data_IF_935785563163
#
_entry.id   IF_935785563163
#
_cell.length_a   1.000
_cell.length_b   1.000
_cell.length_c   1.000
_cell.angle_alpha   90.00
_cell.angle_beta   90.00
_cell.angle_gamma   90.00
#
_symmetry.space_group_name_H-M   'P 1'
#
loop_
_entity.id
_entity.type
_entity.pdbx_description
1 polymer ?
#
# COMPACT_ATOMS: atom_id res chain seq x y z
N UNK A 1 12.04 -2.75 -5.49
CA UNK A 1 13.21 -3.11 -6.57
C UNK A 1 14.14 -3.65 -5.55
N UNK A 2 14.90 -4.49 -5.95
CA UNK A 2 16.04 -5.39 -5.28
C UNK A 2 17.60 -5.37 -5.76
N UNK A 3 18.32 -4.91 -5.28
CA UNK A 3 20.15 -4.65 -5.67
C UNK A 3 20.54 -6.55 -5.17
N UNK A 4 21.22 -6.87 -6.12
CA UNK A 4 21.82 -8.44 -5.36
C UNK A 4 23.45 -8.19 -5.90
N UNK A 5 24.03 -8.60 -4.87
CA UNK A 5 25.54 -8.70 -5.39
C UNK A 5 25.89 -10.28 -5.27
N UNK A 6 26.14 -10.45 -6.63
CA UNK A 6 26.78 -11.48 -6.85
C UNK A 6 28.14 -12.12 -6.94
N UNK A 7 28.38 -13.10 -6.46
CA UNK A 7 30.01 -13.93 -6.46
C UNK A 7 29.94 -13.82 -7.87
N UNK A 8 31.63 -13.83 -8.66
CA UNK A 8 32.23 -13.86 -9.75
C UNK A 8 31.48 -15.67 -10.14
N UNK A 9 31.64 -16.56 -8.86
CA UNK A 9 30.97 -17.92 -9.71
C UNK A 9 29.23 -18.04 -10.05
N UNK A 10 28.50 -16.79 -9.62
CA UNK A 10 26.86 -17.11 -9.85
C UNK A 10 26.45 -15.90 -10.55
N UNK A 11 27.80 -14.89 -11.11
CA UNK A 11 27.73 -14.36 -11.82
C UNK A 11 27.83 -14.73 -13.41
N UNK A 12 28.58 -15.57 -13.70
CA UNK A 12 28.68 -16.84 -15.07
C UNK A 12 27.15 -17.61 -15.54
N UNK A 13 25.92 -17.38 -14.18
CA UNK A 13 25.60 -18.42 -14.26
C UNK A 13 23.86 -17.49 -14.47
N UNK A 14 23.98 -16.26 -14.76
CA UNK A 14 22.81 -14.94 -14.08
C UNK A 14 22.38 -14.87 -15.70
N UNK A 15 21.33 -15.34 -16.11
CA UNK A 15 20.82 -14.98 -17.83
C UNK A 15 20.87 -13.51 -17.59
N UNK A 16 21.16 -13.19 -19.11
CA UNK A 16 20.56 -11.73 -19.20
C UNK A 16 19.39 -11.41 -19.02
N UNK A 17 19.53 -10.20 -18.99
CA UNK A 17 17.93 -9.66 -18.82
C UNK A 17 17.08 -9.47 -20.18
N UNK A 18 16.59 -10.63 -20.67
CA UNK A 18 16.15 -10.67 -22.29
C UNK A 18 15.22 -9.49 -22.35
N UNK A 19 14.94 -9.32 -23.68
CA UNK A 19 13.44 -8.34 -23.52
C UNK A 19 11.93 -9.17 -23.08
N UNK A 20 12.19 -9.59 -22.20
CA UNK A 20 11.36 -10.82 -21.86
C UNK A 20 10.23 -9.99 -20.38
N UNK A 21 8.97 -10.26 -20.15
CA UNK A 21 8.33 -9.56 -18.89
C UNK A 21 9.49 -10.28 -17.60
N UNK A 22 9.38 -8.93 -17.14
CA UNK A 22 10.77 -9.37 -15.45
C UNK A 22 10.13 -10.39 -14.77
N UNK A 23 8.59 -10.28 -14.84
CA UNK A 23 8.18 -12.02 -13.84
C UNK A 23 8.97 -13.48 -14.80
N UNK A 24 9.15 -13.72 -15.95
CA UNK A 24 9.51 -14.93 -16.39
C UNK A 24 11.29 -14.50 -16.03
N UNK A 25 11.64 -13.52 -15.92
CA UNK A 25 13.18 -13.51 -15.83
C UNK A 25 13.15 -14.53 -14.01
N UNK A 26 12.58 -13.26 -13.20
CA UNK A 26 12.75 -13.90 -11.89
C UNK A 26 12.49 -15.60 -11.58
N UNK A 27 11.67 -15.78 -12.71
CA UNK A 27 11.12 -17.17 -12.28
C UNK A 27 12.80 -18.03 -12.46
N UNK A 28 13.26 -17.86 -13.27
CA UNK A 28 14.86 -18.61 -13.77
C UNK A 28 15.49 -18.19 -12.28
N UNK A 29 16.30 -17.18 -12.06
CA UNK A 29 16.90 -16.53 -11.31
C UNK A 29 16.78 -16.84 -10.11
N UNK A 30 15.28 -16.63 -9.41
CA UNK A 30 15.23 -17.05 -7.72
C UNK A 30 15.61 -18.64 -7.60
N UNK A 31 15.34 -19.36 -7.89
CA UNK A 31 16.11 -20.80 -7.43
C UNK A 31 17.27 -20.80 -7.26
N UNK A 32 18.24 -20.17 -8.20
CA UNK A 32 19.80 -20.38 -8.03
C UNK A 32 20.25 -19.73 -6.97
N UNK A 33 19.77 -18.59 -6.82
CA UNK A 33 19.76 -17.35 -5.53
C UNK A 33 19.60 -17.94 -4.37
N UNK A 34 18.08 -18.85 -3.89
CA UNK A 34 17.66 -19.43 -2.96
C UNK A 34 18.97 -20.44 -3.09
N UNK A 35 19.74 -21.49 -3.95
CA UNK A 35 20.07 -22.23 -3.81
C UNK A 35 21.74 -21.86 -3.19
N UNK A 36 22.31 -20.77 -3.98
CA UNK A 36 23.26 -20.24 -3.56
C UNK A 36 23.14 -19.72 -2.14
N UNK A 37 22.07 -19.33 -1.39
CA UNK A 37 21.94 -18.70 -0.28
C UNK A 37 22.00 -17.23 -0.76
N UNK A 38 22.27 -16.23 -1.50
CA UNK A 38 21.94 -15.11 -2.24
C UNK A 38 20.60 -14.30 -1.52
N UNK A 39 21.09 -13.03 -0.85
CA UNK A 39 20.04 -12.48 -0.53
C UNK A 39 20.19 -11.04 -1.04
N UNK A 40 19.11 -10.58 -1.50
CA UNK A 40 19.19 -8.77 -2.23
C UNK A 40 19.86 -8.30 -0.60
N UNK A 41 21.30 -7.43 -1.29
CA UNK A 41 21.82 -6.37 -0.57
C UNK A 41 21.01 -5.04 -0.16
N UNK A 42 19.93 -4.65 -1.05
CA UNK A 42 19.44 -3.81 -0.87
C UNK A 42 17.83 -3.51 -1.30
N UNK A 43 16.98 -3.47 -0.46
CA UNK A 43 15.30 -3.33 -0.65
C UNK A 43 14.71 -2.18 -0.97
N UNK A 44 14.20 -1.95 -1.90
CA UNK A 44 13.41 -0.48 -1.42
C UNK A 44 11.87 -1.21 -2.26
N UNK A 45 10.95 -0.46 -1.66
CA UNK A 45 9.51 -0.75 -1.99
C UNK A 45 9.18 0.38 -2.91
N UNK A 46 8.08 -0.46 -3.76
CA UNK A 46 7.69 1.02 -4.78
C UNK A 46 7.78 2.14 -4.25
N UNK A 47 6.55 2.36 -3.17
CA UNK A 47 6.20 3.19 -2.28
C UNK A 47 7.73 4.00 -1.83
N UNK A 48 8.52 3.75 -1.54
CA UNK A 48 9.73 3.95 -0.88
C UNK A 48 10.76 4.84 -2.08
N UNK A 49 10.59 4.43 -3.03
CA UNK A 49 11.12 4.25 -4.55
C UNK A 49 10.60 6.01 -4.86
N UNK A 50 9.04 6.46 -4.69
CA UNK A 50 8.80 7.17 -5.41
C UNK A 50 8.89 8.62 -4.33
N UNK A 51 9.19 8.39 -2.99
CA UNK A 51 9.48 9.59 -1.71
C UNK A 51 10.70 9.37 -1.79
N UNK A 52 11.59 7.99 -2.55
CA UNK A 52 13.67 8.68 -3.01
C UNK A 52 13.71 9.66 -4.11
N UNK A 53 12.48 9.27 -5.50
CA UNK A 53 12.76 10.23 -6.36
C UNK A 53 12.11 11.81 -5.94
N UNK A 54 10.98 11.84 -5.34
CA UNK A 54 10.82 13.53 -4.64
C UNK A 54 11.71 14.16 -4.15
N UNK A 55 12.47 13.35 -3.39
CA UNK A 55 13.28 13.82 -2.01
C UNK A 55 15.04 13.75 -2.78
N UNK A 56 15.09 13.26 -3.85
CA UNK A 56 16.49 13.57 -4.54
C UNK A 56 17.36 12.34 -4.13
N UNK A 57 17.03 11.36 -3.66
CA UNK A 57 17.77 10.12 -2.09
C UNK A 57 18.19 8.96 -3.59
N UNK A 58 19.45 8.46 -2.94
CA UNK A 58 19.65 7.65 -4.32
C UNK A 58 19.00 6.12 -4.13
N UNK A 59 18.42 6.01 -4.91
CA UNK A 59 17.76 4.59 -4.77
C UNK A 59 18.99 3.34 -4.48
N UNK A 60 18.55 2.39 -3.96
CA UNK A 60 19.43 1.16 -3.94
C UNK A 60 20.66 1.50 -3.19
N UNK A 61 20.89 2.71 -2.06
CA UNK A 61 21.42 2.71 -0.84
C UNK A 61 20.94 2.35 0.47
N UNK A 62 21.40 2.34 1.38
CA UNK A 62 20.92 2.07 2.94
C UNK A 62 20.16 3.45 3.43
N UNK A 63 20.05 4.82 2.78
CA UNK A 63 19.34 5.42 2.91
C UNK A 63 17.90 5.75 2.14
N UNK A 64 17.54 4.66 1.19
CA UNK A 64 16.72 4.51 0.98
C UNK A 64 15.93 3.57 1.15
N UNK A 65 16.28 2.52 2.62
CA UNK A 65 15.58 1.79 3.33
C UNK A 65 14.70 2.25 3.79
N UNK A 66 13.18 1.29 3.85
CA UNK A 66 11.84 1.34 4.75
C UNK A 66 12.44 2.30 5.75
N UNK A 67 13.05 1.20 6.69
CA UNK A 67 13.52 1.73 8.14
C UNK A 67 13.77 3.05 8.45
N UNK A 68 14.98 3.55 7.19
CA UNK A 68 15.69 4.96 7.45
C UNK A 68 14.87 6.24 6.82
N UNK A 69 13.66 5.84 6.11
CA UNK A 69 12.60 6.65 5.03
C UNK A 69 11.66 6.71 6.71
N UNK A 70 11.38 5.90 7.20
CA UNK A 70 9.81 5.92 8.16
C UNK A 70 10.52 6.63 9.56
N UNK A 71 11.75 6.98 9.52
CA UNK A 71 12.22 7.93 11.02
C UNK A 71 12.34 9.41 10.24
N UNK A 72 12.19 9.89 9.06
CA UNK A 72 12.07 11.16 8.23
C UNK A 72 10.41 11.47 8.87
N UNK A 73 10.54 12.69 9.61
CA UNK A 73 9.50 13.98 9.71
C UNK A 73 8.00 13.71 9.07
N UNK A 74 9.03 13.98 7.30
CA UNK A 74 7.99 14.04 6.22
C UNK A 74 7.85 13.50 5.07
N UNK A 75 8.02 11.97 6.06
CA UNK A 75 7.96 10.62 5.06
C UNK A 75 6.10 10.47 5.34
N UNK A 76 5.77 10.36 6.22
CA UNK A 76 3.88 10.11 6.63
C UNK A 76 2.92 10.68 5.74
N UNK A 77 3.35 12.09 5.55
CA UNK A 77 2.71 13.29 4.99
C UNK A 77 2.85 13.42 3.41
N UNK A 78 4.32 13.29 2.77
CA UNK A 78 4.36 12.66 1.54
C UNK A 78 4.18 11.41 1.09
N UNK A 79 3.58 10.53 2.09
CA UNK A 79 3.05 9.19 1.77
C UNK A 79 1.76 8.84 1.74
N UNK A 80 1.07 10.34 2.49
CA UNK A 80 -0.03 10.60 1.59
C UNK A 80 -0.97 10.82 0.70
N UNK A 81 -1.51 10.09 0.36
CA UNK A 81 -1.90 9.83 -1.42
C UNK A 81 -0.92 9.31 -2.18
N UNK A 82 0.09 8.40 -1.38
CA UNK A 82 0.75 7.34 -2.72
C UNK A 82 -0.20 6.24 -3.09
N UNK A 83 -0.29 6.47 -4.74
CA UNK A 83 -1.29 5.06 -5.54
C UNK A 83 -2.46 5.99 -5.59
N UNK A 84 -3.18 6.87 -4.94
CA UNK A 84 -4.51 7.83 -5.16
C UNK A 84 -3.65 9.05 -6.16
N UNK A 85 -2.51 9.79 -5.73
CA UNK A 85 -2.00 11.03 -5.86
C UNK A 85 -0.88 10.66 -7.61
N UNK A 86 -0.56 9.64 -8.01
CA UNK A 86 0.54 9.18 -8.91
C UNK A 86 0.25 9.27 -10.04
N UNK A 87 0.17 10.36 -10.72
CA UNK A 87 -0.46 10.55 -12.19
C UNK A 87 0.45 9.57 -13.39
N UNK A 88 1.09 8.62 -12.84
CA UNK A 88 2.16 7.74 -14.00
C UNK A 88 1.53 6.47 -13.52
N UNK A 89 0.90 6.31 -12.34
CA UNK A 89 -0.09 4.89 -12.12
C UNK A 89 -1.25 5.09 -12.40
N UNK A 90 -1.94 6.04 -12.93
CA UNK A 90 -3.26 6.53 -12.95
C UNK A 90 -3.09 5.65 -14.55
N UNK A 91 -3.89 4.65 -14.73
CA UNK A 91 -4.50 4.05 -15.76
C UNK A 91 -3.54 2.55 -16.21
N UNK A 92 -2.34 2.39 -15.69
CA UNK A 92 -1.58 1.24 -15.42
C UNK A 92 -2.14 0.34 -14.13
N UNK A 93 -2.40 0.84 -12.84
CA UNK A 93 -2.86 0.11 -11.91
C UNK A 93 -4.75 0.44 -12.34
N UNK A 94 -5.05 -1.13 -12.12
CA UNK A 94 -6.63 -1.09 -11.95
C UNK A 94 -7.00 0.02 -10.89
N UNK A 95 -8.29 0.51 -10.88
CA UNK A 95 -8.53 1.39 -10.20
C UNK A 95 -9.04 0.84 -8.92
N UNK A 96 -8.35 1.46 -8.06
CA UNK A 96 -8.00 0.63 -6.47
C UNK A 96 -9.10 1.01 -5.67
N UNK A 97 -10.78 0.57 -6.20
CA UNK A 97 -12.18 0.80 -5.90
C UNK A 97 -12.10 0.52 -4.32
N UNK A 98 -11.84 1.01 -3.41
CA UNK A 98 -11.87 0.51 -1.79
C UNK A 98 -13.21 1.56 -1.54
N UNK A 99 -14.12 0.81 -0.34
CA UNK A 99 -15.26 1.88 0.22
C UNK A 99 -14.69 2.21 1.60
N UNK A 100 -14.88 2.83 2.14
CA UNK A 100 -14.34 3.76 3.74
C UNK A 100 -15.51 2.45 4.22
N UNK A 101 -14.75 1.65 5.28
CA UNK A 101 -15.02 1.04 6.52
C UNK A 101 -14.57 1.32 8.00
N UNK A 102 -16.24 1.39 8.50
CA UNK A 102 -16.35 1.35 9.63
C UNK A 102 -16.22 0.64 10.75
N UNK A 103 -15.82 0.58 11.63
CA UNK A 103 -15.85 -0.35 12.73
C UNK A 103 -16.82 -0.07 13.95
N UNK A 104 -17.85 -0.49 13.71
CA UNK A 104 -18.33 0.09 15.29
C UNK A 104 -18.55 -1.55 16.32
N UNK A 105 -19.56 -0.96 17.43
CA UNK A 105 -19.24 -2.09 18.08
C UNK A 105 -21.01 -3.22 17.84
N UNK A 106 -21.22 -2.09 16.91
CA UNK A 106 -22.23 -3.71 16.05
C UNK A 106 -22.08 -4.32 14.82
N UNK A 107 -21.05 -3.70 14.31
CA UNK A 107 -20.31 -4.22 13.15
C UNK A 107 -19.93 -3.33 12.77
N UNK A 108 -19.64 -3.49 11.12
CA UNK A 108 -19.31 -2.79 9.95
C UNK A 108 -19.75 -2.16 9.17
N UNK A 109 -19.44 -0.70 8.49
CA UNK A 109 -20.49 -0.23 7.93
C UNK A 109 -19.41 0.13 6.66
N UNK A 110 -19.68 0.00 5.40
CA UNK A 110 -19.24 0.26 4.59
C UNK A 110 -19.91 1.33 3.58
N UNK A 111 -18.57 2.30 3.54
CA UNK A 111 -19.14 3.84 2.46
C UNK A 111 -18.61 3.49 1.06
N UNK A 112 -19.53 3.77 -0.05
CA UNK A 112 -18.40 3.83 -1.42
C UNK A 112 -18.35 5.33 -1.49
N UNK A 113 -17.20 5.50 -2.44
CA UNK A 113 -16.60 6.74 -2.73
C UNK A 113 -17.23 7.81 -3.39
N UNK A 114 -18.42 7.53 -3.83
CA UNK A 114 -19.82 8.54 -4.07
C UNK A 114 -20.25 9.55 -3.14
N UNK A 115 -20.66 10.57 -4.11
CA UNK A 115 -21.52 11.58 -2.99
C UNK A 115 -22.66 11.03 -1.87
N UNK A 116 -23.08 9.97 -2.46
CA UNK A 116 -24.18 9.27 -1.62
C UNK A 116 -23.00 8.64 -0.34
N UNK A 117 -22.17 8.04 -0.77
CA UNK A 117 -21.27 7.26 0.63
C UNK A 117 -20.60 8.29 1.06
N UNK A 118 -20.02 9.17 0.97
CA UNK A 118 -19.74 10.23 1.82
C UNK A 118 -20.53 11.32 2.12
N UNK A 119 -21.77 11.55 2.05
CA UNK A 119 -23.22 11.75 2.80
C UNK A 119 -23.20 11.36 4.06
N UNK A 120 -23.58 9.75 3.29
CA UNK A 120 -23.83 8.61 4.68
C UNK A 120 -22.67 8.58 5.81
N UNK A 121 -21.77 8.82 5.55
CA UNK A 121 -20.56 8.63 6.24
C UNK A 121 -20.11 9.72 6.97
N UNK A 122 -20.67 11.14 6.47
CA UNK A 122 -20.35 12.44 7.49
C UNK A 122 -21.64 12.32 8.07
N UNK A 123 -22.98 12.14 7.68
CA UNK A 123 -24.09 11.65 9.46
C UNK A 123 -23.55 10.70 9.94
N UNK A 124 -23.16 9.63 9.83
CA UNK A 124 -22.74 8.63 10.73
C UNK A 124 -21.32 9.46 11.68
N UNK A 125 -20.59 10.41 11.40
CA UNK A 125 -19.53 10.88 12.19
C UNK A 125 -20.15 11.68 13.32
N UNK A 126 -21.14 12.29 12.39
CA UNK A 126 -22.06 13.86 12.69
C UNK A 126 -22.68 12.96 14.23
N UNK A 127 -23.42 11.72 14.42
CA UNK A 127 -24.47 11.17 15.24
C UNK A 127 -23.66 10.77 15.85
N UNK A 128 -22.44 9.79 15.65
CA UNK A 128 -21.17 9.59 16.95
C UNK A 128 -20.60 10.46 18.23
N UNK A 129 -20.72 11.98 17.19
CA UNK A 129 -19.98 12.91 17.82
C UNK A 129 -20.93 13.81 18.88
N UNK A 130 -22.27 13.75 18.30
CA UNK A 130 -23.43 14.35 19.08
C UNK A 130 -23.94 13.39 20.44
N UNK A 131 -23.15 12.29 20.31
CA UNK A 131 -23.59 11.55 21.86
C UNK A 131 -22.10 10.61 22.18
N UNK A 132 -21.16 11.85 22.05
CA UNK A 132 -19.61 10.66 22.07
C UNK A 132 -19.64 10.91 23.72
N UNK A 133 -20.33 11.96 24.78
CA UNK A 133 -19.96 12.22 25.70
C UNK A 133 -21.21 11.45 26.79
N UNK A 134 -22.20 11.21 26.13
CA UNK A 134 -23.47 10.21 26.72
C UNK A 134 -22.69 9.08 27.82
N UNK A 135 -23.18 8.85 28.92
CA UNK A 135 -22.31 8.03 29.45
C UNK A 135 -23.36 6.24 28.98
N UNK A 136 -24.22 6.41 28.84
CA UNK A 136 -24.93 5.38 27.59
C UNK A 136 -24.16 5.13 26.32
N UNK A 137 -23.04 5.59 26.02
CA UNK A 137 -22.76 5.39 24.66
C UNK A 137 -21.75 4.15 24.53
N UNK A 138 -22.83 2.69 23.92
CA UNK A 138 -22.07 2.17 23.38
C UNK A 138 -20.79 2.06 22.49
N UNK A 139 -21.24 2.60 22.01
CA UNK A 139 -19.44 3.18 21.39
C UNK A 139 -18.08 3.57 22.04
N UNK A 140 -17.41 2.09 22.32
CA UNK A 140 -16.12 2.85 23.20
C UNK A 140 -15.12 3.23 22.17
N UNK A 141 -15.32 2.42 21.31
CA UNK A 141 -14.04 2.69 19.96
C UNK A 141 -14.33 2.92 18.43
N UNK A 142 -14.26 3.80 17.64
CA UNK A 142 -14.20 3.54 16.39
C UNK A 142 -12.95 3.36 15.48
N UNK A 143 -12.92 2.02 14.57
CA UNK A 143 -11.68 2.33 13.80
C UNK A 143 -12.71 2.44 12.18
N UNK A 144 -11.70 3.09 11.54
CA UNK A 144 -11.91 4.07 10.29
C UNK A 144 -10.36 3.16 9.24
N UNK A 145 -10.98 2.61 8.31
CA UNK A 145 -10.00 2.06 7.19
C UNK A 145 -10.77 1.90 5.78
N UNK A 146 -9.77 1.36 4.93
CA UNK A 146 -10.34 1.05 3.63
C UNK A 146 -10.36 -0.30 3.06
N UNK A 147 -11.77 -0.57 2.74
CA UNK A 147 -11.91 -2.18 2.38
C UNK A 147 -11.87 -1.93 0.76
N UNK A 148 -10.88 -2.87 0.59
CA UNK A 148 -10.90 -3.28 -1.47
C UNK A 148 -11.76 -3.61 -1.78
N UNK A 149 -12.61 -3.08 -2.94
CA UNK A 149 -13.82 -4.05 -3.39
C UNK A 149 -13.64 -5.15 -3.70
N UNK A 150 -12.69 -5.95 -4.04
CA UNK A 150 -12.47 -6.77 -4.89
C UNK A 150 -13.86 -8.01 -4.89
N UNK A 151 -14.29 -8.56 -3.31
CA UNK A 151 -15.72 -9.15 -3.44
C UNK A 151 -16.39 -8.30 -3.57
N UNK A 152 -17.37 -9.12 -4.70
CA UNK A 152 -18.07 -8.49 -5.32
C UNK A 152 -19.57 -8.92 -4.40
N UNK A 153 -19.29 -9.70 -3.74
CA UNK A 153 -20.48 -10.22 -2.63
C UNK A 153 -20.51 -8.74 -1.47
N UNK A 154 -19.86 -8.56 -1.76
CA UNK A 154 -20.06 -7.01 -0.71
C UNK A 154 -20.81 -6.14 -0.80
N UNK A 155 -21.12 -5.77 -2.63
CA UNK A 155 -21.56 -4.77 -3.03
C UNK A 155 -23.03 -4.37 -2.54
N UNK A 156 -23.75 -5.58 -1.70
CA UNK A 156 -25.32 -5.44 -1.36
C UNK A 156 -25.25 -4.99 0.01
N UNK A 157 -23.81 -4.64 0.68
CA UNK A 157 -23.95 -3.96 2.05
C UNK A 157 -22.89 -2.75 1.80
N UNK A 158 -22.49 -1.96 1.00
CA UNK A 158 -21.93 -0.63 0.74
C UNK A 158 -22.93 -0.07 0.46
N UNK A 159 -23.47 1.48 1.25
CA UNK A 159 -24.67 2.40 1.41
C UNK A 159 -25.74 1.64 1.99
N UNK A 160 -25.98 0.65 2.58
CA UNK A 160 -26.94 -0.13 2.53
C UNK A 160 -28.04 1.10 4.09
#
# INVERSE_FOLDING_TARGET
>A
MLHYRLPESAAENVPGLAERPGREYFARVCPDLIRSGIVPEHIVRLRDAVYCRETGIELLTPEAGHTALSRRSDYGDKQMGYGACIPELKGVLPDFRACNAVELSEGVLLFSPSAKGDKLLQCLMRENASVFFDPNMNQTAMKCGLLPLFDHSLRRFVDA
#
